data_IF_542363644221
#
_entry.id   IF_542363644221
#
_cell.length_a   1.000
_cell.length_b   1.000
_cell.length_c   1.000
_cell.angle_alpha   90.00
_cell.angle_beta   90.00
_cell.angle_gamma   90.00
#
_symmetry.space_group_name_H-M   'P 1'
#
loop_
_entity.id
_entity.type
_entity.pdbx_description
1 polymer ?
#
# COMPACT_ATOMS: atom_id res chain seq x y z
N UNK A 1 13.54 19.06 -14.77
CA UNK A 1 13.18 18.51 -15.50
C UNK A 1 11.39 17.47 -14.64
N UNK A 2 10.35 17.50 -15.45
CA UNK A 2 9.58 16.86 -14.75
C UNK A 2 9.66 15.45 -15.12
N UNK A 3 9.24 14.43 -14.30
CA UNK A 3 9.34 12.90 -14.42
C UNK A 3 8.66 12.78 -15.42
N UNK A 4 8.88 12.11 -17.06
CA UNK A 4 7.91 11.98 -17.72
C UNK A 4 7.11 10.25 -17.37
N UNK A 5 6.17 10.38 -17.06
CA UNK A 5 5.17 8.65 -16.79
C UNK A 5 5.68 7.82 -18.24
N UNK A 6 5.63 6.40 -18.12
CA UNK A 6 5.58 5.82 -19.06
C UNK A 6 4.90 5.87 -20.25
N UNK A 7 4.19 6.95 -20.65
CA UNK A 7 3.43 7.04 -22.06
C UNK A 7 2.38 6.78 -21.73
N UNK A 8 1.53 5.99 -20.70
CA UNK A 8 -0.07 5.11 -20.57
C UNK A 8 -1.01 6.61 -20.56
N UNK A 9 -1.91 6.42 -21.13
CA UNK A 9 -3.24 7.45 -20.94
C UNK A 9 -4.16 6.65 -19.94
N UNK A 10 -4.68 7.06 -19.15
CA UNK A 10 -5.93 6.26 -18.66
C UNK A 10 -6.66 7.66 -17.99
N UNK A 11 -7.95 7.39 -18.51
CA UNK A 11 -9.13 8.21 -17.96
C UNK A 11 -9.78 7.55 -16.80
N UNK A 12 -9.78 8.48 -15.51
CA UNK A 12 -10.07 8.74 -14.09
C UNK A 12 -11.61 8.21 -14.78
N UNK A 13 -12.15 7.21 -13.86
CA UNK A 13 -13.87 7.05 -14.12
C UNK A 13 -14.50 7.18 -12.85
N UNK A 14 -14.06 6.63 -11.76
CA UNK A 14 -14.30 6.97 -11.10
C UNK A 14 -13.08 7.96 -9.54
N UNK A 15 -13.04 8.91 -8.94
CA UNK A 15 -12.24 9.48 -7.89
C UNK A 15 -12.95 9.09 -6.92
N UNK A 16 -12.16 8.78 -5.44
CA UNK A 16 -12.19 8.65 -4.54
C UNK A 16 -10.97 9.07 -3.61
N UNK A 17 -10.90 8.62 -2.29
CA UNK A 17 -10.25 9.10 -1.23
C UNK A 17 -10.43 8.08 -0.10
N UNK A 18 -11.33 6.98 -0.65
CA UNK A 18 -12.15 5.79 0.43
C UNK A 18 -11.22 4.66 -0.58
N UNK A 19 -10.19 3.90 -0.04
CA UNK A 19 -9.74 2.85 -0.64
C UNK A 19 -10.71 1.84 -0.56
N UNK A 20 -11.96 2.03 0.50
CA UNK A 20 -13.08 0.58 0.44
C UNK A 20 -14.15 1.10 -0.56
N UNK A 21 -14.16 2.68 -1.25
CA UNK A 21 -14.85 2.75 -1.99
C UNK A 21 -14.37 2.63 -3.46
N UNK A 22 -13.33 2.16 -3.62
CA UNK A 22 -12.38 1.81 -4.74
C UNK A 22 -12.57 0.27 -5.12
N UNK A 23 -12.07 -0.30 -3.68
CA UNK A 23 -12.04 -1.71 -3.85
C UNK A 23 -13.45 -2.04 -4.39
N UNK A 24 -14.84 -1.62 -4.13
CA UNK A 24 -15.92 -1.98 -4.31
C UNK A 24 -15.95 -1.31 -5.81
N UNK A 25 -15.48 -0.30 -6.62
CA UNK A 25 -16.04 -0.04 -8.17
C UNK A 25 -15.30 -1.15 -9.15
N UNK A 26 -13.66 -1.38 -8.33
CA UNK A 26 -12.87 -2.53 -8.93
C UNK A 26 -13.50 -3.66 -8.67
N UNK A 27 -14.56 -4.06 -7.80
CA UNK A 27 -14.90 -5.72 -7.79
C UNK A 27 -16.36 -5.54 -8.50
N UNK A 28 -16.82 -4.52 -8.61
CA UNK A 28 -18.02 -3.91 -9.60
C UNK A 28 -17.98 -4.19 -10.62
N UNK A 29 -16.81 -4.23 -11.50
CA UNK A 29 -16.29 -3.69 -12.84
C UNK A 29 -16.22 -2.78 -13.43
N UNK A 30 -16.52 -1.56 -12.29
CA UNK A 30 -16.05 0.00 -13.27
C UNK A 30 -14.36 0.06 -13.63
N UNK A 31 -13.97 -0.64 -13.59
CA UNK A 31 -12.41 -0.41 -13.92
C UNK A 31 -11.20 -1.59 -13.35
N UNK A 32 -9.93 -0.65 -13.38
CA UNK A 32 -8.80 -1.08 -12.52
C UNK A 32 -8.53 -0.14 -11.64
N UNK A 33 -8.13 -0.89 -10.43
CA UNK A 33 -7.48 0.54 -9.51
C UNK A 33 -5.89 0.14 -9.04
N UNK A 34 -4.99 1.37 -8.80
CA UNK A 34 -3.72 0.83 -8.05
C UNK A 34 -3.87 1.27 -6.67
N UNK A 35 -3.65 0.12 -6.15
CA UNK A 35 -3.93 -0.23 -4.50
C UNK A 35 -2.95 -0.80 -3.47
N UNK A 36 -2.13 -1.05 -2.70
CA UNK A 36 -1.30 -2.20 -1.86
C UNK A 36 -1.69 -2.97 -1.87
N UNK A 37 -0.74 -4.14 -1.97
CA UNK A 37 -1.30 -5.15 -2.00
C UNK A 37 -1.94 -6.05 -0.49
N UNK A 38 -1.30 -5.93 0.72
CA UNK A 38 -2.17 -5.85 1.61
C UNK A 38 -3.47 -5.35 1.88
N UNK A 39 -4.03 -4.46 1.43
CA UNK A 39 -5.31 -4.69 1.04
C UNK A 39 -6.17 -5.46 0.54
N UNK A 40 -5.84 -5.70 -0.21
CA UNK A 40 -6.06 -6.83 -1.51
C UNK A 40 -5.80 -8.35 -1.53
N UNK A 41 -5.26 -8.78 -0.57
CA UNK A 41 -4.66 -9.88 -0.13
C UNK A 41 -5.64 -10.99 -0.17
N UNK A 42 -7.20 -10.64 0.66
CA UNK A 42 -8.13 -11.45 0.91
C UNK A 42 -9.09 -11.34 -0.15
N UNK A 43 -9.22 -10.47 -1.25
CA UNK A 43 -10.28 -10.39 -2.20
C UNK A 43 -9.02 -11.08 -3.60
N UNK A 44 -8.08 -11.28 -4.34
CA UNK A 44 -6.94 -12.25 -4.55
C UNK A 44 -7.24 -13.51 -4.37
N UNK A 45 -7.09 -13.80 -2.61
CA UNK A 45 -6.99 -14.80 -2.48
C UNK A 45 -8.57 -15.92 -2.46
N UNK A 46 -9.89 -15.11 -2.38
CA UNK A 46 -10.94 -15.24 -3.11
C UNK A 46 -11.11 -15.20 -4.62
N UNK A 47 -10.32 -14.63 -5.19
CA UNK A 47 -10.33 -14.67 -6.59
C UNK A 47 -11.50 -13.36 -7.23
N UNK A 48 -12.20 -12.46 -6.10
CA UNK A 48 -12.82 -11.83 -6.14
C UNK A 48 -12.58 -10.07 -7.05
N UNK A 49 -10.96 -10.35 -7.07
CA UNK A 49 -9.79 -9.34 -7.56
C UNK A 49 -9.08 -9.97 -8.36
N UNK A 50 -8.88 -10.08 -9.63
CA UNK A 50 -7.18 -10.31 -10.04
C UNK A 50 -6.11 -8.92 -10.60
N UNK A 51 -5.05 -9.62 -9.98
CA UNK A 51 -3.59 -8.25 -10.01
C UNK A 51 -3.16 -8.57 -11.30
N UNK A 52 -3.59 -7.09 -11.52
CA UNK A 52 -2.06 -7.18 -13.21
C UNK A 52 -0.76 -6.17 -13.17
N UNK A 53 -0.13 -7.41 -13.39
CA UNK A 53 1.20 -7.42 -13.16
C UNK A 53 1.40 -5.96 -14.27
N UNK A 54 2.70 -4.99 -14.10
CA UNK A 54 3.17 -3.83 -14.84
C UNK A 54 4.92 -4.06 -14.70
N UNK A 55 4.93 -3.85 -16.21
CA UNK A 55 6.58 -4.67 -16.40
C UNK A 55 7.50 -3.48 -15.71
N UNK A 56 6.88 -2.25 -16.18
CA UNK A 56 8.25 -0.80 -15.65
C UNK A 56 8.06 -0.44 -14.65
N UNK A 57 6.84 -1.19 -13.86
CA UNK A 57 6.09 -0.15 -12.73
C UNK A 57 6.43 -0.23 -11.23
N UNK A 58 7.47 -0.57 -10.38
CA UNK A 58 7.45 -0.45 -9.36
C UNK A 58 7.13 0.34 -8.37
N UNK A 59 5.95 0.51 -7.70
CA UNK A 59 5.33 1.09 -6.69
C UNK A 59 5.85 0.82 -5.23
N UNK A 60 7.22 0.92 -4.73
CA UNK A 60 7.51 0.70 -3.65
C UNK A 60 6.76 2.06 -2.64
N UNK A 61 6.46 1.30 -1.12
CA UNK A 61 5.85 1.85 0.15
C UNK A 61 7.03 1.52 1.14
N UNK A 62 7.86 2.45 1.32
CA UNK A 62 8.17 2.27 2.97
C UNK A 62 7.60 3.34 3.78
N UNK A 63 7.45 2.27 5.15
CA UNK A 63 7.56 2.67 6.11
C UNK A 63 8.09 3.41 7.52
N UNK A 64 7.98 3.88 8.29
CA UNK A 64 9.64 4.65 9.17
C UNK A 64 8.84 4.73 10.30
N UNK A 65 9.46 3.77 11.18
CA UNK A 65 9.00 4.02 12.54
C UNK A 65 10.06 5.38 13.14
N UNK A 66 9.30 6.15 13.46
CA UNK A 66 9.86 7.80 13.95
C UNK A 66 9.24 7.91 15.40
N UNK A 67 10.53 8.22 15.92
CA UNK A 67 10.48 8.45 17.67
C UNK A 67 11.64 9.98 18.04
N UNK A 68 11.25 10.50 18.64
CA UNK A 68 12.02 11.49 19.27
C UNK A 68 13.22 10.98 19.74
N UNK A 69 14.34 11.70 19.65
CA UNK A 69 15.47 11.65 20.30
C UNK A 69 15.54 11.31 21.59
N UNK A 70 15.01 12.94 22.12
CA UNK A 70 14.75 12.99 23.82
C UNK A 70 13.66 12.47 24.74
N UNK A 71 13.27 11.66 23.94
CA UNK A 71 11.60 11.28 24.66
C UNK A 71 12.07 9.74 25.34
N UNK A 72 11.69 9.90 26.82
CA UNK A 72 12.47 8.84 27.57
C UNK A 72 11.47 7.07 26.67
N UNK A 73 12.06 6.44 26.59
CA UNK A 73 11.51 5.23 25.71
C UNK A 73 10.67 4.45 27.46
N UNK A 74 9.81 4.14 27.59
CA UNK A 74 8.98 3.32 28.66
C UNK A 74 9.44 1.94 28.56
N UNK A 75 9.10 0.92 29.08
CA UNK A 75 9.39 -0.84 28.69
C UNK A 75 8.37 -1.11 28.39
N UNK A 76 7.05 -0.56 27.88
CA UNK A 76 5.73 -0.09 27.33
C UNK A 76 5.89 -0.04 26.26
N UNK A 77 6.73 1.17 25.81
CA UNK A 77 7.04 1.81 24.43
C UNK A 77 8.16 0.58 23.49
N UNK A 78 9.12 0.28 24.76
CA UNK A 78 10.18 -0.50 23.84
C UNK A 78 9.58 -2.17 23.23
N UNK A 79 8.35 -2.68 23.84
CA UNK A 79 7.79 -3.68 23.72
C UNK A 79 6.78 -3.45 22.81
N UNK A 80 6.35 -2.46 22.57
CA UNK A 80 5.18 -2.02 21.10
C UNK A 80 6.14 -2.23 20.45
N UNK A 81 7.22 -1.39 20.35
CA UNK A 81 8.51 -1.00 19.19
C UNK A 81 9.07 -2.89 18.61
N UNK A 82 9.24 -3.12 19.63
CA UNK A 82 9.59 -4.36 19.07
C UNK A 82 9.02 -5.60 18.45
N UNK A 83 7.62 -5.73 18.72
CA UNK A 83 6.46 -5.88 18.14
C UNK A 83 6.47 -5.15 16.79
N UNK A 84 6.22 -4.39 16.42
CA UNK A 84 6.14 -3.92 15.54
C UNK A 84 7.06 -4.20 14.59
N UNK A 85 8.77 -4.39 14.91
CA UNK A 85 9.66 -5.07 14.11
C UNK A 85 9.56 -6.67 14.15
N UNK A 86 9.20 -7.05 14.70
CA UNK A 86 8.80 -8.79 14.63
C UNK A 86 7.89 -8.67 13.27
N UNK A 87 6.57 -7.90 13.19
CA UNK A 87 5.31 -8.06 12.27
C UNK A 87 5.36 -7.02 11.06
N UNK A 88 6.07 -5.85 11.12
CA UNK A 88 6.37 -5.11 10.23
C UNK A 88 7.55 -4.38 9.70
N UNK A 89 8.92 -5.05 10.47
CA UNK A 89 10.00 -4.54 9.83
C UNK A 89 9.97 -5.84 8.55
N UNK A 90 9.75 -5.03 7.35
CA UNK A 90 11.04 -5.57 6.44
C UNK A 90 12.59 -6.17 6.41
N UNK A 91 12.92 -7.06 5.58
CA UNK A 91 14.48 -7.31 5.87
C UNK A 91 14.91 -5.61 5.58
N UNK A 92 16.19 -5.14 6.58
CA UNK A 92 16.65 -3.73 6.17
C UNK A 92 18.02 -4.13 5.14
N UNK A 93 17.73 -3.68 4.38
CA UNK A 93 18.91 -3.76 3.14
C UNK A 93 20.47 -3.42 3.91
#
# INVERSE_FOLDING_TARGET
MPPAGAGATAQPVVESVSTAALLACARAGLGITLLPRSLVVTDLERGDLRELAVEDGGFHRSYFLVRHRSKYLTDGMKRVIRVLREHLGGEQP
#
